data_IF_310075521355
#
_entry.id   IF_310075521355
#
_cell.length_a   1.000
_cell.length_b   1.000
_cell.length_c   1.000
_cell.angle_alpha   90.00
_cell.angle_beta   90.00
_cell.angle_gamma   90.00
#
_symmetry.space_group_name_H-M   'P 1'
#
loop_
_entity.id
_entity.type
_entity.pdbx_description
1 polymer ?
#
# COMPACT_ATOMS: atom_id res chain seq x y z
N UNK A 1 -11.98 19.94 -14.86
CA UNK A 1 -10.24 20.35 -15.39
C UNK A 1 -9.35 19.54 -14.09
N UNK A 2 -8.20 19.52 -14.89
CA UNK A 2 -7.18 18.47 -13.47
C UNK A 2 -6.28 19.56 -13.20
N UNK A 3 -5.87 19.79 -12.33
CA UNK A 3 -4.56 20.82 -11.67
C UNK A 3 -3.20 19.80 -12.15
N UNK A 4 -2.28 20.99 -13.10
CA UNK A 4 -1.00 20.35 -13.06
C UNK A 4 -0.05 20.43 -11.85
N UNK A 5 -0.61 21.37 -11.14
CA UNK A 5 0.58 21.37 -9.97
C UNK A 5 0.01 20.42 -8.74
N UNK A 6 -0.55 19.51 -9.05
CA UNK A 6 -0.89 18.60 -8.04
C UNK A 6 -0.09 17.18 -8.73
N UNK A 7 0.56 17.17 -7.67
CA UNK A 7 0.96 15.09 -7.29
C UNK A 7 0.37 14.52 -6.55
N UNK A 8 0.70 13.02 -7.08
CA UNK A 8 0.16 12.02 -6.34
C UNK A 8 0.82 11.51 -4.88
N UNK A 9 0.51 12.28 -3.71
CA UNK A 9 1.24 11.97 -2.37
C UNK A 9 1.41 10.29 -2.43
N UNK A 10 2.37 9.95 -1.68
CA UNK A 10 2.53 8.93 -1.09
C UNK A 10 1.85 8.63 0.27
N UNK A 11 1.44 7.59 1.35
CA UNK A 11 1.21 7.45 2.53
C UNK A 11 2.08 6.32 2.61
N UNK A 12 3.08 7.12 3.80
CA UNK A 12 3.60 6.19 4.70
C UNK A 12 3.65 5.43 5.48
N UNK A 13 2.69 4.29 5.84
CA UNK A 13 2.55 3.47 6.84
C UNK A 13 3.70 3.11 8.05
N UNK A 14 4.83 3.56 7.91
CA UNK A 14 6.11 3.08 8.54
C UNK A 14 5.64 4.20 10.00
N UNK A 15 5.43 5.15 9.65
CA UNK A 15 5.20 6.28 10.51
C UNK A 15 3.86 6.08 11.07
N UNK A 16 2.88 5.72 10.73
CA UNK A 16 1.91 5.03 11.73
C UNK A 16 1.89 4.27 12.34
N UNK A 17 2.61 3.27 11.73
CA UNK A 17 3.30 1.77 13.08
C UNK A 17 3.44 2.18 13.78
N UNK A 18 4.30 3.59 14.15
CA UNK A 18 4.94 3.62 15.81
C UNK A 18 4.24 4.72 16.87
N UNK A 19 2.98 4.85 16.13
CA UNK A 19 1.61 5.02 17.39
C UNK A 19 1.68 3.77 18.27
N UNK A 20 0.96 4.34 19.52
CA UNK A 20 0.56 3.37 20.13
C UNK A 20 -0.31 2.71 20.10
N UNK A 21 -1.12 2.68 19.11
CA UNK A 21 -2.61 2.17 18.17
C UNK A 21 -2.96 2.89 16.65
N UNK A 22 -2.41 2.47 16.01
CA UNK A 22 -2.42 2.94 14.64
C UNK A 22 -3.85 3.22 13.86
N UNK A 23 -4.57 2.76 14.77
CA UNK A 23 -6.33 2.63 14.38
C UNK A 23 -6.37 4.27 14.65
N UNK A 24 -5.56 5.34 15.73
CA UNK A 24 -6.01 6.37 15.92
C UNK A 24 -4.91 7.83 15.41
N UNK A 25 -4.26 6.96 14.40
CA UNK A 25 -3.70 8.26 13.39
C UNK A 25 -4.51 9.31 12.50
N UNK A 26 -4.38 10.64 12.21
CA UNK A 26 -4.78 11.49 12.14
C UNK A 26 -5.31 11.43 10.76
N UNK A 27 -4.55 10.34 9.86
CA UNK A 27 -4.94 9.70 8.85
C UNK A 27 -6.41 9.61 8.10
N UNK A 28 -6.63 8.49 9.61
CA UNK A 28 -8.56 8.37 9.76
C UNK A 28 -9.09 9.54 9.60
N UNK A 29 -9.12 10.53 9.77
CA UNK A 29 -10.08 11.96 10.32
C UNK A 29 -10.50 11.83 9.24
N UNK A 30 -11.83 12.90 9.40
CA UNK A 30 -12.86 13.49 8.24
C UNK A 30 -12.29 14.26 7.53
N UNK A 31 -11.35 15.45 7.84
CA UNK A 31 -10.11 16.06 7.22
C UNK A 31 -9.58 15.30 6.11
N UNK A 32 -8.86 13.90 6.25
CA UNK A 32 -7.63 13.66 5.55
C UNK A 32 -8.46 12.22 4.74
N UNK A 33 -8.56 11.17 4.99
CA UNK A 33 -8.74 10.02 4.36
C UNK A 33 -10.01 9.42 4.58
N UNK A 34 -10.48 10.31 5.96
CA UNK A 34 -11.86 9.91 6.12
C UNK A 34 -12.37 8.87 7.01
N UNK A 35 -13.29 9.10 8.18
CA UNK A 35 -13.64 8.14 9.37
C UNK A 35 -14.46 7.14 8.89
N UNK A 36 -14.38 5.84 9.20
CA UNK A 36 -15.14 4.59 8.96
C UNK A 36 -16.25 4.80 10.09
N UNK A 37 -17.47 4.81 9.63
CA UNK A 37 -18.75 3.98 10.33
C UNK A 37 -18.65 2.96 10.95
N UNK A 38 -19.54 2.09 12.13
CA UNK A 38 -19.71 1.18 12.46
C UNK A 38 -19.92 -0.31 11.74
N UNK A 39 -20.63 0.73 10.35
CA UNK A 39 -20.58 -0.46 9.46
C UNK A 39 -19.50 -0.86 8.62
N UNK A 40 -18.55 0.03 8.99
CA UNK A 40 -17.56 -0.07 7.51
C UNK A 40 -17.04 0.94 6.88
N UNK A 41 -18.47 1.64 6.87
CA UNK A 41 -18.60 2.47 5.49
C UNK A 41 -18.42 3.96 6.07
N UNK A 42 -17.20 4.62 5.10
CA UNK A 42 -16.43 5.94 5.16
C UNK A 42 -17.53 7.02 4.46
N UNK A 43 -18.40 7.29 5.63
CA UNK A 43 -19.25 8.47 5.14
C UNK A 43 -18.72 10.22 5.34
N UNK A 44 -17.55 9.90 6.43
CA UNK A 44 -17.34 11.10 7.33
C UNK A 44 -15.93 11.44 6.30
N UNK A 45 -15.75 12.01 5.35
CA UNK A 45 -14.46 11.72 4.34
C UNK A 45 -14.61 13.50 3.37
N UNK A 46 -13.37 13.54 2.54
CA UNK A 46 -13.35 14.56 0.94
C UNK A 46 -13.82 13.77 0.28
N UNK A 47 -13.78 12.23 0.36
CA UNK A 47 -14.06 10.92 -0.50
C UNK A 47 -15.72 10.94 -0.82
N UNK A 48 -16.56 10.80 0.32
CA UNK A 48 -17.82 10.37 0.39
C UNK A 48 -18.60 10.59 -1.14
N UNK A 49 -18.53 10.57 -1.76
CA UNK A 49 -19.18 10.77 -3.40
C UNK A 49 -18.24 10.14 -4.21
N UNK A 50 -17.03 9.42 -3.87
CA UNK A 50 -15.88 8.27 -4.64
C UNK A 50 -16.87 7.47 -5.14
N UNK A 51 -16.93 7.30 -6.59
CA UNK A 51 -18.35 6.17 -7.52
C UNK A 51 -16.85 5.53 -8.13
N UNK A 52 -17.04 4.33 -7.35
CA UNK A 52 -15.86 3.42 -8.53
C UNK A 52 -16.59 1.87 -8.49
N UNK A 53 -17.16 1.40 -9.87
CA UNK A 53 -17.53 0.15 -9.97
C UNK A 53 -19.08 -0.19 -9.49
N UNK A 54 -19.42 1.39 -9.45
CA UNK A 54 -20.97 1.62 -9.32
C UNK A 54 -21.74 1.52 -7.76
N UNK A 55 -20.35 1.36 -7.17
CA UNK A 55 -20.58 2.16 -5.03
C UNK A 55 -20.30 3.28 -4.94
N UNK A 56 -20.91 4.20 -4.73
CA UNK A 56 -20.34 5.76 -4.51
C UNK A 56 -19.70 5.89 -2.67
N UNK A 57 -19.67 4.94 -2.22
CA UNK A 57 -19.30 5.19 -1.06
C UNK A 57 -18.18 3.40 -0.22
N UNK A 58 -17.18 3.46 -0.51
CA UNK A 58 -16.30 3.18 -0.35
C UNK A 58 -16.17 2.42 1.63
N UNK A 59 -15.97 1.11 1.61
CA UNK A 59 -15.68 0.59 3.14
C UNK A 59 -14.41 0.67 3.76
N UNK A 60 -13.96 0.29 4.89
CA UNK A 60 -12.73 0.11 5.31
C UNK A 60 -13.10 -0.33 6.91
N UNK A 61 -11.96 -1.43 7.26
CA UNK A 61 -12.20 -2.00 8.89
C UNK A 61 -10.98 -2.40 9.13
N UNK A 62 -10.52 -0.75 9.58
CA UNK A 62 -9.23 -0.62 9.76
C UNK A 62 -8.99 -1.17 10.91
N UNK A 63 -7.67 -1.85 10.97
CA UNK A 63 -6.53 -2.62 11.92
C UNK A 63 -7.37 -3.89 12.18
N UNK A 64 -8.69 -4.58 11.67
CA UNK A 64 -9.22 -5.67 12.03
C UNK A 64 -8.25 -6.94 11.43
N UNK A 65 -7.34 -6.69 10.45
CA UNK A 65 -6.33 -7.23 9.72
C UNK A 65 -5.23 -6.94 9.71
N UNK A 66 -4.33 -7.82 9.17
CA UNK A 66 -3.15 -7.67 8.28
C UNK A 66 -1.82 -6.71 9.41
N UNK A 67 -1.30 -5.89 9.30
CA UNK A 67 -0.22 -5.05 10.02
C UNK A 67 -0.08 -3.45 8.96
N UNK A 68 0.44 -2.75 9.13
CA UNK A 68 1.29 -2.02 9.14
C UNK A 68 2.55 -2.15 8.74
N UNK A 69 3.09 -1.54 7.27
CA UNK A 69 4.72 -1.53 6.97
C UNK A 69 5.25 -0.88 8.02
N UNK A 70 6.37 -1.65 8.01
CA UNK A 70 7.48 -1.26 9.53
C UNK A 70 8.92 -0.39 8.34
N UNK A 71 9.23 0.54 9.06
CA UNK A 71 10.94 0.44 8.65
C UNK A 71 11.96 -0.57 8.56
N UNK A 72 11.84 -1.92 9.39
CA UNK A 72 12.46 -2.90 9.09
C UNK A 72 12.19 -3.66 7.67
N UNK A 73 10.83 -3.22 7.25
CA UNK A 73 10.72 -3.83 5.92
C UNK A 73 10.96 -3.52 4.73
N UNK A 74 11.32 -2.21 4.63
CA UNK A 74 11.94 -1.29 3.80
C UNK A 74 13.62 -1.64 3.57
N UNK A 75 14.39 -1.45 4.49
CA UNK A 75 15.51 -2.38 5.30
C UNK A 75 15.65 -3.65 4.73
N UNK A 76 14.42 -4.75 4.86
CA UNK A 76 14.92 -5.52 4.24
C UNK A 76 14.09 -5.68 2.98
N UNK A 77 13.80 -4.94 2.55
CA UNK A 77 13.76 -4.94 0.71
C UNK A 77 14.94 -4.25 0.13
N UNK A 78 15.59 -2.89 0.97
CA UNK A 78 16.39 -2.84 -0.38
C UNK A 78 18.08 -3.16 0.41
N UNK A 79 18.37 -3.89 1.68
CA UNK A 79 19.71 -3.98 1.71
C UNK A 79 19.68 -5.82 1.40
N UNK A 80 18.69 -6.50 1.76
CA UNK A 80 18.37 -8.14 2.26
C UNK A 80 17.88 -8.57 0.84
N UNK A 81 17.29 -8.19 0.16
CA UNK A 81 16.64 -8.72 -1.45
C UNK A 81 17.00 -8.40 -2.28
N UNK A 82 18.30 -8.90 -2.78
CA UNK A 82 19.61 -8.15 -3.72
C UNK A 82 18.99 -8.69 -5.08
N UNK A 83 17.96 -9.90 -4.82
CA UNK A 83 17.60 -11.18 -6.79
C UNK A 83 16.58 -10.70 -7.01
N UNK A 84 16.92 -10.36 -8.40
CA UNK A 84 15.31 -10.02 -8.63
C UNK A 84 14.22 -11.00 -8.75
N UNK A 85 14.77 -12.34 -8.73
CA UNK A 85 13.85 -13.37 -8.66
C UNK A 85 13.01 -13.42 -7.51
N UNK A 86 13.70 -12.99 -6.16
CA UNK A 86 13.00 -12.76 -4.73
C UNK A 86 12.50 -11.25 -4.54
N UNK A 87 12.66 -10.21 -5.33
CA UNK A 87 11.65 -9.00 -5.46
C UNK A 87 10.55 -9.26 -6.40
N UNK A 88 10.99 -9.91 -6.91
CA UNK A 88 9.85 -9.69 -8.09
C UNK A 88 8.77 -11.56 -8.22
N UNK A 89 8.88 -12.40 -6.79
CA UNK A 89 8.66 -13.49 -6.48
C UNK A 89 7.12 -13.60 -7.18
N UNK A 90 6.23 -14.72 -6.91
CA UNK A 90 4.69 -14.81 -7.49
C UNK A 90 4.39 -15.04 -6.09
N UNK A 91 3.86 -14.09 -5.15
CA UNK A 91 3.04 -14.19 -4.00
C UNK A 91 2.03 -14.78 -3.97
N UNK A 92 1.24 -15.70 -4.74
CA UNK A 92 0.51 -16.95 -4.85
C UNK A 92 0.50 -17.55 -6.29
N UNK A 93 2.01 -18.27 -6.15
CA UNK A 93 2.41 -19.47 -6.95
C UNK A 93 1.66 -20.42 -7.07
N UNK A 94 1.04 -20.59 -8.65
CA UNK A 94 0.97 -22.41 -8.93
C UNK A 94 2.18 -23.32 -8.52
N UNK A 95 1.54 -24.57 -8.35
CA UNK A 95 2.41 -25.94 -8.61
C UNK A 95 3.09 -25.72 -9.31
N UNK A 96 4.51 -25.61 -9.68
CA UNK A 96 5.66 -25.66 -11.16
C UNK A 96 5.91 -24.34 -10.80
N UNK A 97 5.95 -22.83 -10.62
CA UNK A 97 5.93 -21.65 -10.78
C UNK A 97 7.43 -21.82 -10.70
N UNK A 98 8.31 -21.43 -11.88
CA UNK A 98 9.75 -21.10 -11.79
C UNK A 98 10.50 -20.26 -10.77
N UNK A 99 9.50 -18.97 -10.14
CA UNK A 99 9.89 -18.34 -9.64
C UNK A 99 8.48 -18.48 -8.06
N UNK A 100 8.66 -19.46 -7.10
CA UNK A 100 7.69 -19.69 -6.61
C UNK A 100 7.76 -17.82 -5.49
N UNK A 101 6.65 -17.83 -4.38
CA UNK A 101 6.61 -16.91 -3.15
C UNK A 101 7.74 -16.77 -2.68
N UNK A 102 8.66 -15.37 -2.39
CA UNK A 102 9.56 -15.32 -1.63
C UNK A 102 8.93 -14.71 -0.63
N UNK A 103 9.07 -14.39 0.59
CA UNK A 103 8.81 -13.75 1.98
C UNK A 103 9.52 -12.29 1.79
N UNK A 104 10.41 -11.75 1.04
CA UNK A 104 10.69 -10.36 0.56
C UNK A 104 10.02 -10.08 -0.79
N UNK A 105 9.04 -10.62 -1.26
CA UNK A 105 8.01 -10.04 -2.32
C UNK A 105 7.79 -8.69 -1.87
N UNK A 106 7.96 -7.67 -2.43
CA UNK A 106 7.84 -6.61 -2.19
C UNK A 106 6.15 -6.25 -2.51
N UNK A 107 5.62 -6.92 -3.24
CA UNK A 107 4.05 -7.38 -2.95
C UNK A 107 3.93 -7.31 -1.43
N UNK A 108 4.28 -8.52 -0.73
CA UNK A 108 3.69 -8.91 0.54
C UNK A 108 3.65 -7.95 1.50
N UNK A 109 5.26 -7.27 1.39
CA UNK A 109 5.29 -5.78 2.47
C UNK A 109 4.31 -4.50 2.00
N UNK A 110 3.77 -4.57 0.34
CA UNK A 110 2.46 -3.77 0.23
C UNK A 110 1.41 -3.88 0.56
N UNK A 111 1.14 -5.85 0.53
CA UNK A 111 -0.40 -6.34 1.51
C UNK A 111 -0.65 -6.18 2.40
N UNK A 112 0.29 -6.71 3.48
CA UNK A 112 -0.30 -5.74 4.90
C UNK A 112 -0.68 -5.21 5.38
N UNK A 113 -0.16 -3.63 4.76
CA UNK A 113 -1.17 -2.64 4.75
C UNK A 113 -1.79 -2.37 4.25
N UNK A 114 -2.10 -2.87 2.92
CA UNK A 114 -3.89 -3.15 2.78
C UNK A 114 -4.17 -3.94 3.28
N UNK A 115 -4.25 -5.21 3.91
CA UNK A 115 -5.15 -5.88 5.06
C UNK A 115 -5.25 -5.27 5.93
N UNK A 116 -4.23 -4.39 6.60
CA UNK A 116 -5.10 -2.58 7.79
C UNK A 116 -6.23 -2.12 7.19
N UNK A 117 -5.84 -1.81 6.24
CA UNK A 117 -7.03 -0.87 5.75
C UNK A 117 -8.42 -1.54 5.68
N UNK A 118 -8.44 -2.87 5.15
CA UNK A 118 -9.68 -3.93 5.43
C UNK A 118 -10.51 -3.40 4.01
N UNK A 119 -11.63 -3.89 4.52
CA UNK A 119 -13.08 -3.46 3.68
C UNK A 119 -12.62 -4.04 2.15
N UNK A 120 -13.21 -2.27 1.47
CA UNK A 120 -12.44 -2.62 0.06
C UNK A 120 -11.25 -2.82 -0.35
N UNK A 121 -10.33 -2.26 0.16
CA UNK A 121 -8.71 -2.35 0.01
C UNK A 121 -8.52 -3.94 0.23
N UNK A 122 -8.47 -4.40 0.70
CA UNK A 122 -8.60 -6.04 1.23
C UNK A 122 -8.44 -6.61 -0.15
N UNK A 123 -9.56 -6.67 -1.25
CA UNK A 123 -9.58 -7.25 -2.28
C UNK A 123 -9.08 -7.04 -3.46
N UNK A 124 -8.56 -7.25 -4.01
CA UNK A 124 -7.34 -6.90 -5.96
C UNK A 124 -8.58 -6.25 -6.68
N UNK A 125 -9.93 -6.97 -6.66
CA UNK A 125 -10.85 -6.26 -7.92
C UNK A 125 -11.43 -5.32 -6.97
N UNK A 126 -11.93 -4.48 -5.52
CA UNK A 126 -12.18 -3.44 -5.09
C UNK A 126 -11.00 -2.63 -4.48
N UNK A 127 -10.14 -2.88 -4.48
CA UNK A 127 -9.28 -1.91 -3.51
C UNK A 127 -9.40 -0.61 -4.09
N UNK A 128 -9.09 -0.25 -5.53
CA UNK A 128 -8.92 1.21 -6.07
C UNK A 128 -10.25 1.69 -5.61
N UNK A 129 -11.35 1.48 -5.33
CA UNK A 129 -12.50 2.43 -4.54
C UNK A 129 -12.34 3.05 -3.12
N UNK A 130 -11.20 2.73 -2.79
CA UNK A 130 -10.75 3.51 -1.35
C UNK A 130 -9.29 4.45 -2.40
N UNK A 131 -9.66 5.56 -2.67
CA UNK A 131 -8.77 6.73 -2.93
C UNK A 131 -7.18 6.33 -2.13
N UNK A 132 -7.58 6.06 -0.91
CA UNK A 132 -5.74 5.69 0.09
C UNK A 132 -5.13 4.54 -0.65
N UNK A 133 -5.54 3.99 -1.94
CA UNK A 133 -4.96 2.60 -2.59
C UNK A 133 -3.68 3.36 -2.96
N UNK A 134 -3.75 4.56 -3.99
CA UNK A 134 -3.15 5.20 -4.91
C UNK A 134 -1.73 5.86 -4.21
N UNK A 135 -2.25 6.24 -2.78
CA UNK A 135 -1.18 6.33 -1.83
C UNK A 135 -0.04 5.69 -1.66
N UNK A 136 -0.62 4.56 -1.38
CA UNK A 136 -0.61 3.28 -0.74
C UNK A 136 0.82 2.83 -1.80
N UNK A 137 0.17 2.65 -2.95
CA UNK A 137 0.85 2.25 -3.91
C UNK A 137 2.18 3.04 -4.85
N UNK A 138 1.83 4.59 -4.34
CA UNK A 138 3.11 5.33 -4.36
C UNK A 138 4.18 5.29 -3.59
N UNK A 139 3.76 4.49 -2.30
CA UNK A 139 4.95 4.50 -1.72
C UNK A 139 5.39 2.89 -2.10
N UNK A 140 4.93 1.84 -2.82
CA UNK A 140 5.23 0.95 -3.21
C UNK A 140 6.76 1.41 -4.23
N UNK A 141 6.11 2.54 -5.09
CA UNK A 141 6.60 2.65 -5.87
C UNK A 141 8.01 3.51 -5.60
N UNK A 142 8.27 4.30 -4.65
CA UNK A 142 9.06 5.13 -3.90
C UNK A 142 10.26 3.89 -3.40
N UNK A 143 9.54 2.52 -2.93
CA UNK A 143 10.65 2.28 -1.92
C UNK A 143 11.05 1.10 -3.12
N UNK A 144 10.65 1.03 -4.27
CA UNK A 144 10.58 0.01 -5.16
C UNK A 144 12.21 1.01 -6.02
N UNK A 145 11.86 1.97 -6.39
CA UNK A 145 12.86 3.10 -7.04
C UNK A 145 13.92 3.34 -5.88
N UNK A 146 13.75 3.43 -4.67
CA UNK A 146 15.11 3.30 -3.83
C UNK A 146 15.85 1.79 -4.00
N UNK A 147 15.12 0.79 -4.14
CA UNK A 147 15.74 -0.61 -4.28
C UNK A 147 16.68 -0.69 -5.84
N UNK A 148 15.84 0.13 -7.42
CA UNK A 148 17.03 0.13 -8.13
C UNK A 148 17.88 1.49 -8.41
N UNK A 149 17.78 2.05 -7.29
CA UNK A 149 18.76 3.17 -7.48
C UNK A 149 20.30 2.38 -7.20
N UNK A 150 20.22 1.28 -6.28
CA UNK A 150 20.60 0.58 -5.31
C UNK A 150 21.57 -0.76 -5.82
N UNK A 151 20.44 -1.62 -7.13
CA UNK A 151 21.12 -2.52 -7.67
C UNK A 151 20.64 -2.85 -8.98
N UNK A 152 20.20 -1.35 -9.79
CA UNK A 152 20.20 -1.12 -11.09
C UNK A 152 21.39 -0.22 -11.02
N UNK A 153 22.87 -0.06 -11.40
CA UNK A 153 24.08 0.09 -11.70
C UNK A 153 23.47 0.67 -13.27
N UNK A 154 23.33 1.86 -13.95
CA UNK A 154 23.60 2.30 -15.10
C UNK A 154 24.85 1.73 -15.54
N UNK A 155 25.18 0.70 -16.06
CA UNK A 155 26.40 0.04 -17.00
C UNK A 155 27.20 1.20 -17.71
N UNK A 156 28.22 0.99 -16.65
CA UNK A 156 29.37 1.86 -17.34
C UNK A 156 29.47 1.48 -18.64
N UNK A 157 29.53 1.92 -19.59
CA UNK A 157 30.44 2.11 -20.90
C UNK A 157 31.46 2.93 -20.68
N UNK A 158 32.75 2.85 -20.50
CA UNK A 158 33.87 3.31 -21.75
C UNK A 158 35.13 1.79 -21.32
#
# INVERSE_FOLDING_TARGET
MVDHEVALPYWDPTLDYELSDPRYSVLWSEELMGEQDYDGYVRRSPFKRWTSHGRSIFRRNVGDKGNLMKETDIITITDLTNEYQHIFAHTAASLGCPNPGYWTAIEYVGADSQLFVGGDMLNFLTATNDPLFWSLHAMIDSIWEQWRQLHQSVGGYI
#
